data_IF_326177285143
#
_entry.id   IF_326177285143
#
_cell.length_a   1.000
_cell.length_b   1.000
_cell.length_c   1.000
_cell.angle_alpha   90.00
_cell.angle_beta   90.00
_cell.angle_gamma   90.00
#
_symmetry.space_group_name_H-M   'P 1'
#
loop_
_entity.id
_entity.type
_entity.pdbx_description
1 polymer ?
#
# COMPACT_ATOMS: atom_id res chain seq x y z
N UNK A 1 17.29 14.35 3.48
CA UNK A 1 16.05 14.59 2.41
C UNK A 1 14.75 13.97 3.81
N UNK A 2 13.54 14.69 3.87
CA UNK A 2 12.89 13.77 4.86
C UNK A 2 12.68 12.28 4.90
N UNK A 3 12.05 11.82 4.03
CA UNK A 3 12.38 10.02 3.84
C UNK A 3 13.60 9.49 4.38
N UNK A 4 14.65 9.78 4.27
CA UNK A 4 16.04 8.99 4.69
C UNK A 4 16.30 9.13 6.30
N UNK A 5 15.04 9.97 7.27
CA UNK A 5 14.99 10.05 8.72
C UNK A 5 14.73 8.60 8.87
N UNK A 6 15.09 7.83 9.68
CA UNK A 6 14.69 6.21 10.70
C UNK A 6 13.43 6.76 10.87
N UNK A 7 13.33 8.13 12.00
CA UNK A 7 11.86 8.58 12.78
C UNK A 7 10.80 8.45 11.77
N UNK A 8 10.78 8.91 10.78
CA UNK A 8 9.59 8.80 9.40
C UNK A 8 9.37 7.43 9.16
N UNK A 9 10.14 6.58 9.33
CA UNK A 9 9.99 4.96 9.05
C UNK A 9 9.36 3.77 10.07
N UNK A 10 9.68 4.70 11.26
CA UNK A 10 9.32 4.20 12.21
C UNK A 10 7.90 4.75 12.68
N UNK A 11 7.61 5.77 12.87
CA UNK A 11 5.94 6.58 12.90
C UNK A 11 5.08 5.86 11.74
N UNK A 12 5.54 6.40 10.75
CA UNK A 12 4.77 6.13 9.83
C UNK A 12 4.63 4.59 9.46
N UNK A 13 5.23 3.92 9.61
CA UNK A 13 5.39 2.11 9.56
C UNK A 13 4.45 1.74 10.89
N UNK A 14 4.34 2.16 12.08
CA UNK A 14 3.60 1.92 12.86
C UNK A 14 2.33 2.42 12.50
N UNK A 15 1.45 3.62 12.34
CA UNK A 15 0.34 3.91 12.14
C UNK A 15 -0.42 2.99 10.80
N UNK A 16 0.32 2.67 10.20
CA UNK A 16 0.00 1.76 8.50
C UNK A 16 0.03 0.52 8.92
N UNK A 17 1.09 -0.15 9.99
CA UNK A 17 0.95 -1.58 9.76
C UNK A 17 -0.15 -1.52 11.11
N UNK A 18 -0.24 -0.67 12.11
CA UNK A 18 -1.43 -0.73 13.10
C UNK A 18 -2.79 -1.09 12.09
N UNK A 19 -3.29 0.17 11.36
CA UNK A 19 -4.24 -0.34 10.74
C UNK A 19 -4.20 -1.12 10.30
N UNK A 20 -3.85 -1.98 9.32
CA UNK A 20 -3.84 -3.53 8.19
C UNK A 20 -3.86 -4.63 9.78
N UNK A 21 -2.91 -4.58 10.45
CA UNK A 21 -3.61 -4.89 12.08
C UNK A 21 -4.62 -5.35 12.41
N UNK A 22 -5.14 -4.09 12.79
CA UNK A 22 -6.90 -3.80 13.16
C UNK A 22 -8.32 -4.52 11.74
N UNK A 23 -7.28 -4.26 10.70
CA UNK A 23 -8.37 -5.35 9.97
C UNK A 23 -8.04 -6.63 9.97
N UNK A 24 -7.26 -7.07 9.98
CA UNK A 24 -6.94 -8.47 10.43
C UNK A 24 -7.69 -8.84 12.04
N UNK A 25 -8.43 -8.05 12.42
CA UNK A 25 -8.83 -8.45 13.89
C UNK A 25 -7.60 -8.67 14.82
N UNK A 26 -6.22 -8.06 14.41
CA UNK A 26 -5.43 -8.55 15.71
C UNK A 26 -5.15 -6.96 16.36
N UNK A 27 -5.52 -7.18 17.34
CA UNK A 27 -4.81 -6.53 19.13
C UNK A 27 -3.84 -6.30 19.20
N UNK A 28 -3.26 -5.10 19.17
CA UNK A 28 -1.74 -4.53 19.24
C UNK A 28 -1.87 -3.22 19.62
N UNK A 29 -1.25 -2.81 20.64
CA UNK A 29 -1.39 -1.15 20.77
C UNK A 29 0.10 -0.23 19.92
N UNK A 30 -0.32 0.81 19.72
CA UNK A 30 0.38 1.33 18.55
C UNK A 30 2.30 1.55 19.50
N UNK A 31 2.31 1.71 20.58
CA UNK A 31 3.12 1.90 21.69
C UNK A 31 4.02 0.47 21.55
N UNK A 32 3.36 -0.36 21.75
CA UNK A 32 4.28 -2.14 21.65
C UNK A 32 4.58 -1.87 19.72
N UNK A 33 3.91 -2.19 18.96
CA UNK A 33 4.30 -1.60 17.08
C UNK A 33 5.60 -1.04 17.14
N UNK A 34 5.30 0.37 17.92
CA UNK A 34 6.51 1.03 17.71
C UNK A 34 7.71 0.87 18.26
N UNK A 35 7.69 -0.11 19.40
CA UNK A 35 8.93 -0.11 20.09
C UNK A 35 9.01 -1.51 19.28
N UNK A 36 8.41 -2.56 19.13
CA UNK A 36 8.98 -4.03 18.19
C UNK A 36 9.31 -3.20 16.75
N UNK A 37 8.84 -2.08 15.95
CA UNK A 37 9.88 -1.87 14.23
C UNK A 37 10.99 -0.88 15.23
N UNK A 38 11.02 -0.23 16.17
CA UNK A 38 11.99 0.60 16.71
C UNK A 38 13.84 -0.11 16.96
N UNK A 39 13.06 -1.06 17.53
CA UNK A 39 14.41 -2.42 17.97
C UNK A 39 14.91 -3.51 16.92
N UNK A 40 13.72 -3.37 15.72
CA UNK A 40 13.75 -4.06 14.79
C UNK A 40 13.48 -5.68 15.34
N UNK A 41 12.87 -6.15 16.27
CA UNK A 41 13.12 -7.62 16.73
C UNK A 41 12.57 -8.65 15.61
N UNK A 42 11.75 -7.87 14.59
CA UNK A 42 10.69 -8.53 13.74
C UNK A 42 12.62 -9.27 12.73
N UNK A 43 13.68 -8.87 12.42
CA UNK A 43 14.58 -9.79 12.16
C UNK A 43 14.82 -10.80 13.20
N UNK A 44 14.67 -11.10 14.29
CA UNK A 44 14.99 -12.25 15.22
C UNK A 44 14.27 -13.59 15.05
N UNK A 45 14.75 -14.40 14.68
CA UNK A 45 13.77 -15.92 14.43
C UNK A 45 13.20 -16.48 15.64
N UNK A 46 14.10 -16.12 16.93
CA UNK A 46 13.78 -17.07 18.43
C UNK A 46 13.38 -16.32 19.18
N UNK A 47 12.79 -15.69 19.30
CA UNK A 47 11.96 -14.85 20.24
C UNK A 47 10.76 -13.82 19.87
N UNK A 48 9.84 -13.91 18.80
CA UNK A 48 9.08 -13.23 19.12
C UNK A 48 7.85 -13.15 19.25
N UNK A 49 7.04 -12.39 20.22
CA UNK A 49 6.06 -12.74 21.32
C UNK A 49 4.47 -12.25 20.42
N UNK A 50 4.91 -12.09 19.34
CA UNK A 50 4.32 -11.04 17.56
C UNK A 50 3.79 -12.49 16.83
N UNK A 51 2.25 -12.58 16.26
CA UNK A 51 2.06 -13.22 15.61
C UNK A 51 2.84 -13.40 14.29
N UNK A 52 3.29 -14.41 13.35
CA UNK A 52 4.18 -14.49 11.87
C UNK A 52 3.41 -13.22 10.89
N UNK A 53 1.80 -13.20 11.16
CA UNK A 53 1.26 -12.02 10.09
C UNK A 53 1.83 -11.31 10.81
N UNK A 54 1.99 -10.26 11.60
CA UNK A 54 2.19 -9.03 12.27
C UNK A 54 3.82 -8.81 11.43
N UNK A 55 4.08 -9.86 11.87
CA UNK A 55 5.57 -9.68 11.47
C UNK A 55 6.34 -9.87 10.08
N UNK A 56 5.47 -9.65 9.15
CA UNK A 56 5.19 -10.18 8.08
C UNK A 56 4.99 -9.15 7.16
N UNK A 57 4.13 -8.07 7.69
CA UNK A 57 3.28 -6.94 7.54
C UNK A 57 4.70 -6.20 8.00
N UNK A 58 5.38 -6.78 9.27
CA UNK A 58 6.94 -5.40 9.27
C UNK A 58 7.87 -5.34 8.23
N UNK A 59 8.11 -6.83 8.08
CA UNK A 59 9.24 -7.07 7.35
C UNK A 59 8.42 -6.54 5.64
N UNK A 60 8.03 -6.15 5.29
CA UNK A 60 7.38 -6.27 4.28
C UNK A 60 7.46 -4.27 4.12
N UNK A 61 6.71 -3.65 5.18
CA UNK A 61 7.31 -2.44 5.60
C UNK A 61 8.91 -1.79 5.63
N UNK A 62 9.38 -2.49 5.95
CA UNK A 62 11.17 -2.55 5.82
C UNK A 62 11.54 -2.68 4.48
N UNK A 63 11.37 -3.83 3.63
CA UNK A 63 11.03 -3.93 2.47
C UNK A 63 11.45 -2.80 1.73
N UNK A 64 10.32 -2.13 1.74
CA UNK A 64 9.62 -1.47 1.14
C UNK A 64 10.37 0.07 0.89
N UNK A 65 10.83 0.64 2.11
CA UNK A 65 11.69 1.23 2.33
C UNK A 65 13.12 1.39 1.72
N UNK A 66 13.67 -0.32 1.98
CA UNK A 66 15.10 -0.06 0.89
C UNK A 66 14.75 0.16 -0.74
N UNK A 67 13.60 -0.18 -1.10
CA UNK A 67 13.17 0.25 -2.26
C UNK A 67 12.96 1.41 -2.64
N UNK A 68 11.92 1.72 -1.82
CA UNK A 68 12.14 3.74 -1.82
C UNK A 68 13.33 4.37 -1.21
N UNK A 69 14.29 4.25 -0.85
CA UNK A 69 15.63 4.68 -0.18
C UNK A 69 15.94 4.71 -1.81
N UNK A 70 16.30 3.63 -2.28
CA UNK A 70 16.99 2.95 -3.35
C UNK A 70 16.92 3.61 -4.65
N UNK A 71 15.16 3.96 -4.67
CA UNK A 71 14.78 5.24 -6.14
C UNK A 71 15.41 6.80 -5.73
N UNK A 72 14.82 7.09 -4.37
CA UNK A 72 15.47 8.48 -3.95
C UNK A 72 17.25 9.00 -3.77
N UNK A 73 18.22 7.54 -4.27
CA UNK A 73 19.00 7.58 -4.44
C UNK A 73 19.41 8.50 -5.62
N UNK A 74 18.31 8.15 -7.02
CA UNK A 74 19.09 8.51 -8.21
C UNK A 74 18.59 10.05 -8.24
N UNK A 75 19.03 10.52 -9.28
CA UNK A 75 19.12 12.14 -9.57
C UNK A 75 17.34 11.90 -9.55
N UNK A 76 16.65 13.09 -9.92
CA UNK A 76 15.57 13.72 -10.46
C UNK A 76 15.41 13.64 -11.77
N UNK A 77 14.37 12.50 -12.37
CA UNK A 77 14.72 11.93 -13.64
C UNK A 77 15.71 11.20 -14.35
N UNK A 78 16.72 10.55 -13.77
CA UNK A 78 17.48 9.77 -14.13
C UNK A 78 16.52 8.14 -14.28
N UNK A 79 15.53 7.15 -13.32
CA UNK A 79 14.89 6.41 -13.04
C UNK A 79 13.92 6.08 -13.96
N UNK A 80 12.97 5.50 -14.21
CA UNK A 80 12.05 5.42 -14.17
C UNK A 80 11.17 4.43 -13.10
N UNK A 81 9.80 5.21 -12.47
CA UNK A 81 9.91 3.86 -11.57
C UNK A 81 9.32 2.33 -12.05
N UNK A 82 8.85 2.15 -13.47
CA UNK A 82 8.60 0.60 -13.61
C UNK A 82 10.37 -0.52 -13.42
N UNK A 83 10.94 0.65 -13.42
CA UNK A 83 12.43 0.25 -13.32
C UNK A 83 13.20 0.16 -12.02
N UNK A 84 11.93 0.11 -10.86
CA UNK A 84 12.39 -0.13 -9.68
C UNK A 84 11.48 -0.60 -9.04
N UNK A 85 10.10 -0.81 -9.55
CA UNK A 85 8.78 -1.37 -8.79
C UNK A 85 8.18 -2.26 -10.30
N UNK A 86 9.73 -3.48 -10.19
CA UNK A 86 9.39 -4.50 -11.44
C UNK A 86 8.99 -5.54 -10.64
N UNK A 87 8.99 -6.20 -11.86
CA UNK A 87 8.18 -7.76 -11.30
C UNK A 87 9.13 -8.57 -9.61
N UNK A 88 10.08 -8.71 -9.87
CA UNK A 88 10.99 -8.52 -8.55
C UNK A 88 10.72 -8.24 -7.48
N UNK A 89 10.04 -7.42 -7.31
CA UNK A 89 10.00 -6.23 -6.24
C UNK A 89 8.48 -6.44 -5.88
N UNK A 90 7.40 -7.21 -6.72
CA UNK A 90 6.29 -7.50 -6.82
C UNK A 90 5.99 -8.65 -6.11
N UNK A 91 6.79 -9.71 -6.83
CA UNK A 91 7.58 -11.23 -6.06
C UNK A 91 7.87 -11.22 -4.50
N UNK A 92 8.44 -10.24 -4.12
CA UNK A 92 9.15 -10.22 -3.36
C UNK A 92 8.40 -9.66 -1.81
N UNK A 93 7.38 -8.40 -2.07
CA UNK A 93 6.30 -8.27 -1.51
C UNK A 93 5.06 -8.60 -0.81
N UNK A 94 5.07 -10.02 -2.14
CA UNK A 94 4.07 -10.75 -2.61
C UNK A 94 4.26 -12.11 -1.58
N UNK A 95 5.61 -12.49 -1.80
CA UNK A 95 6.04 -13.65 -1.02
C UNK A 95 6.33 -13.60 0.64
N UNK A 96 6.75 -12.51 1.00
CA UNK A 96 6.34 -11.59 2.75
C UNK A 96 5.01 -11.52 3.09
N UNK A 97 4.28 -11.30 2.07
CA UNK A 97 2.84 -11.30 2.45
C UNK A 97 1.87 -12.11 2.61
N UNK A 98 2.54 -13.18 1.76
CA UNK A 98 1.98 -14.58 1.39
C UNK A 98 3.05 -15.51 1.43
N UNK A 99 3.64 -16.59 2.54
CA UNK A 99 4.90 -17.00 2.38
C UNK A 99 4.28 -18.99 2.00
N UNK A 100 3.45 -18.88 1.79
CA UNK A 100 2.22 -20.10 1.29
C UNK A 100 2.51 -20.06 -0.18
N UNK A 101 2.82 -18.77 -0.99
CA UNK A 101 3.03 -18.62 -2.29
C UNK A 101 1.68 -19.38 -3.18
N UNK A 102 0.79 -19.67 -2.77
CA UNK A 102 -0.61 -20.21 -3.35
C UNK A 102 -0.96 -18.99 -4.96
N UNK A 103 -0.01 -17.79 -4.62
CA UNK A 103 -0.77 -17.60 -5.97
C UNK A 103 0.52 -16.73 -6.74
N UNK A 104 1.60 -17.63 -6.33
CA UNK A 104 2.90 -17.32 -7.17
C UNK A 104 2.86 -17.15 -8.58
N UNK A 105 1.87 -18.32 -9.15
CA UNK A 105 1.89 -18.63 -10.42
C UNK A 105 1.37 -17.26 -11.46
N UNK A 106 0.53 -16.56 -10.55
CA UNK A 106 0.33 -15.18 -11.01
C UNK A 106 1.01 -14.33 -11.97
N UNK A 107 2.24 -14.76 -11.06
CA UNK A 107 3.40 -13.40 -11.32
C UNK A 107 4.47 -14.25 -12.03
N UNK A 108 4.36 -15.30 -12.87
CA UNK A 108 5.25 -16.31 -13.90
C UNK A 108 5.07 -15.69 -15.43
N UNK A 109 3.59 -15.10 -15.71
CA UNK A 109 3.92 -14.50 -16.72
C UNK A 109 3.09 -13.13 -17.32
N UNK A 110 3.88 -12.18 -17.24
CA UNK A 110 3.40 -10.66 -17.69
C UNK A 110 2.31 -10.80 -18.54
N UNK A 111 2.39 -11.34 -19.63
CA UNK A 111 1.65 -10.82 -20.92
C UNK A 111 0.52 -11.88 -20.90
N UNK A 112 0.04 -13.38 -19.86
CA UNK A 112 -1.05 -13.79 -19.49
C UNK A 112 -1.61 -13.06 -18.20
N UNK A 113 -1.00 -12.58 -17.36
CA UNK A 113 -1.74 -12.72 -15.79
C UNK A 113 -2.32 -10.92 -16.03
N UNK A 114 -3.70 -10.85 -16.34
CA UNK A 114 -4.64 -9.67 -15.99
C UNK A 114 -4.32 -8.73 -14.81
N UNK A 115 -3.91 -9.46 -13.73
CA UNK A 115 -3.53 -9.06 -12.93
C UNK A 115 -2.00 -8.22 -12.70
N UNK A 116 -1.01 -8.71 -13.30
CA UNK A 116 -0.17 -7.77 -13.55
C UNK A 116 0.52 -6.87 -14.67
N UNK A 117 -0.75 -7.31 -15.37
CA UNK A 117 -1.32 -5.87 -16.22
C UNK A 117 -2.19 -4.82 -15.52
N UNK A 118 -2.96 -5.32 -14.77
CA UNK A 118 -3.37 -3.57 -13.82
C UNK A 118 -2.36 -3.09 -13.46
N UNK A 119 -1.69 -3.87 -12.57
CA UNK A 119 -0.63 -2.89 -11.53
C UNK A 119 0.18 -2.94 -12.52
N UNK A 120 0.72 -3.32 -13.56
CA UNK A 120 2.16 -2.49 -14.48
C UNK A 120 1.29 -1.12 -15.37
N UNK A 121 0.33 -0.84 -15.39
CA UNK A 121 -0.52 0.10 -15.74
C UNK A 121 -0.54 0.83 -15.08
N UNK A 122 -0.79 0.94 -13.72
CA UNK A 122 -0.86 1.65 -12.50
C UNK A 122 0.91 2.56 -12.75
N UNK A 123 1.80 1.39 -12.71
CA UNK A 123 3.46 1.50 -12.39
C UNK A 123 3.47 2.90 -13.81
N UNK A 124 3.21 2.17 -14.78
CA UNK A 124 3.58 3.28 -16.19
C UNK A 124 2.70 4.78 -15.77
N UNK A 125 1.60 4.55 -15.71
CA UNK A 125 0.82 6.12 -15.46
C UNK A 125 1.56 7.06 -14.58
N UNK A 126 2.39 6.39 -12.95
CA UNK A 126 2.99 6.85 -12.53
C UNK A 126 4.41 7.48 -13.07
N UNK A 127 4.86 7.15 -14.09
CA UNK A 127 6.05 8.07 -14.93
C UNK A 127 5.94 9.12 -15.96
N UNK A 128 4.46 9.20 -15.90
CA UNK A 128 3.82 10.32 -16.57
C UNK A 128 3.03 11.07 -15.79
N UNK A 129 2.52 10.85 -15.09
CA UNK A 129 1.61 11.98 -14.16
C UNK A 129 2.19 12.45 -12.80
N UNK A 130 2.09 13.86 -12.73
CA UNK A 130 2.48 14.27 -11.18
C UNK A 130 1.05 15.12 -10.48
N UNK A 131 0.34 15.09 -10.96
CA UNK A 131 -1.11 15.11 -10.44
C UNK A 131 -1.47 14.31 -9.98
N UNK A 132 -1.49 14.62 -8.05
CA UNK A 132 -2.11 13.79 -6.94
C UNK A 132 -3.54 13.36 -6.88
N UNK A 133 -4.05 13.91 -8.01
CA UNK A 133 -5.92 13.37 -7.96
C UNK A 133 -5.83 12.44 -8.75
N UNK A 134 -5.63 12.82 -10.09
CA UNK A 134 -5.20 12.20 -11.15
C UNK A 134 -4.83 10.44 -11.14
N UNK A 135 -3.69 10.86 -10.02
CA UNK A 135 -2.68 9.60 -9.85
C UNK A 135 -3.94 8.67 -8.68
N UNK A 136 -4.75 8.95 -7.50
CA UNK A 136 -5.73 8.84 -6.56
C UNK A 136 -6.48 8.01 -7.46
N UNK A 137 -7.47 8.98 -8.37
CA UNK A 137 -8.42 8.60 -8.48
C UNK A 137 -7.97 6.87 -9.60
N UNK A 138 -7.10 6.86 -10.38
CA UNK A 138 -6.20 5.99 -11.23
C UNK A 138 -6.48 4.97 -10.04
N UNK A 139 -5.74 5.15 -9.01
CA UNK A 139 -5.37 4.07 -7.79
C UNK A 139 -6.87 3.43 -7.51
N UNK A 140 -8.12 4.54 -6.99
CA UNK A 140 -9.11 4.09 -6.40
C UNK A 140 -9.44 2.88 -7.51
N UNK A 141 -9.83 3.24 -9.11
CA UNK A 141 -10.49 2.15 -9.57
C UNK A 141 -9.47 0.90 -9.58
N UNK A 142 -8.12 0.85 -9.54
CA UNK A 142 -7.74 -0.23 -10.15
C UNK A 142 -7.72 -0.99 -8.81
N UNK A 143 -7.48 0.05 -7.39
CA UNK A 143 -7.89 -0.68 -6.05
C UNK A 143 -8.77 -1.73 -6.34
N UNK A 144 -10.49 -1.38 -6.84
CA UNK A 144 -11.70 -2.00 -6.56
C UNK A 144 -11.73 -2.83 -7.90
N UNK A 145 -10.67 -2.89 -9.03
CA UNK A 145 -11.05 -3.85 -9.78
C UNK A 145 -10.18 -4.88 -9.27
N UNK A 146 -9.19 -4.80 -8.56
CA UNK A 146 -8.33 -5.88 -8.33
C UNK A 146 -9.04 -6.41 -6.85
N UNK A 147 -9.76 -5.87 -5.75
CA UNK A 147 -10.53 -6.52 -4.71
C UNK A 147 -11.80 -7.15 -5.24
N UNK A 148 -12.64 -6.64 -6.48
CA UNK A 148 -13.88 -7.36 -7.17
C UNK A 148 -13.14 -8.87 -7.49
N UNK A 149 -11.98 -8.77 -8.30
CA UNK A 149 -11.46 -9.99 -9.05
C UNK A 149 -10.95 -10.45 -8.21
N UNK A 150 -10.71 -9.95 -7.15
CA UNK A 150 -9.98 -10.99 -6.01
C UNK A 150 -8.55 -12.24 -6.08
N UNK A 151 -7.84 -11.64 -6.95
CA UNK A 151 -6.55 -12.29 -7.93
C UNK A 151 -5.75 -13.21 -7.09
N UNK A 152 -5.23 -12.33 -5.77
CA UNK A 152 -4.68 -12.86 -4.42
C UNK A 152 -5.37 -13.56 -3.51
N UNK A 153 -6.39 -13.67 -3.70
CA UNK A 153 -7.44 -13.98 -2.60
C UNK A 153 -7.31 -12.53 -1.43
N UNK A 154 -7.26 -12.88 -0.16
CA UNK A 154 -7.19 -11.90 1.17
C UNK A 154 -6.02 -11.01 0.98
N UNK A 155 -4.91 -11.33 -0.03
CA UNK A 155 -3.27 -10.41 0.26
C UNK A 155 -3.32 -9.92 -1.20
N UNK A 156 -4.29 -9.95 -2.09
CA UNK A 156 -4.95 -8.55 -2.28
C UNK A 156 -4.43 -7.76 -2.39
N UNK A 157 -5.24 -7.26 -1.08
CA UNK A 157 -5.67 -5.95 -0.88
C UNK A 157 -4.21 -5.46 -0.03
N UNK A 158 -3.53 -6.52 0.84
CA UNK A 158 -2.18 -5.92 1.39
C UNK A 158 -1.24 -5.54 0.32
N UNK A 159 -1.05 -5.88 -1.04
CA UNK A 159 -0.06 -5.73 -1.55
C UNK A 159 -0.33 -4.57 -2.12
N UNK A 160 -1.75 -4.64 -2.78
CA UNK A 160 -2.30 -3.16 -2.88
C UNK A 160 -1.71 -1.76 -1.79
N UNK A 161 -1.91 -1.66 -0.90
CA UNK A 161 -1.93 -0.65 0.37
C UNK A 161 -0.56 -1.01 0.08
N UNK A 162 0.65 -1.58 0.43
CA UNK A 162 2.51 -1.15 -0.03
C UNK A 162 2.31 -0.76 -1.26
N UNK A 163 1.85 -1.20 -2.75
CA UNK A 163 2.11 -0.37 -3.39
C UNK A 163 1.56 0.66 -3.59
N UNK A 164 0.78 1.68 -2.69
CA UNK A 164 0.23 2.39 -2.88
C UNK A 164 1.28 3.56 -2.02
N UNK A 165 1.73 2.78 -0.74
CA UNK A 165 3.02 3.82 0.04
C UNK A 165 4.25 4.16 -1.18
N UNK A 166 4.80 2.78 -1.33
CA UNK A 166 5.95 3.09 -2.10
C UNK A 166 5.21 4.08 -2.97
N UNK A 167 4.67 4.41 -3.78
CA UNK A 167 4.29 5.01 -4.88
C UNK A 167 4.12 6.53 -4.19
N UNK A 168 3.48 6.67 -3.21
CA UNK A 168 3.13 8.48 -2.77
C UNK A 168 4.55 8.99 -2.18
N UNK A 169 5.00 8.10 -1.20
CA UNK A 169 6.57 8.47 -0.60
C UNK A 169 7.58 8.75 -1.98
N UNK A 170 7.34 7.54 -2.63
CA UNK A 170 8.49 8.04 -4.17
C UNK A 170 8.22 9.32 -4.63
N UNK A 171 7.06 9.82 -5.18
CA UNK A 171 6.18 11.01 -5.81
C UNK A 171 6.54 12.38 -4.59
N UNK A 172 7.05 11.93 -3.42
CA UNK A 172 7.17 13.20 -2.48
C UNK A 172 5.43 13.31 -1.94
N UNK A 173 4.41 13.02 -2.24
CA UNK A 173 3.38 12.73 -1.88
C UNK A 173 3.41 12.86 -0.24
N UNK A 174 3.68 11.70 0.15
CA UNK A 174 3.74 11.16 1.31
C UNK A 174 3.35 10.01 1.85
N UNK A 175 3.27 9.28 2.55
CA UNK A 175 2.22 7.82 3.00
C UNK A 175 0.78 8.36 3.55
N UNK A 176 0.06 7.37 2.72
CA UNK A 176 -1.92 7.34 3.42
C UNK A 176 -2.16 6.50 4.85
N UNK A 177 -2.52 7.78 5.55
CA UNK A 177 -2.17 7.47 6.47
C UNK A 177 -3.79 7.97 7.40
N UNK A 178 -4.30 6.46 7.86
CA UNK A 178 -5.53 6.45 8.96
C UNK A 178 -4.81 7.13 10.28
N UNK A 179 -5.17 8.20 11.08
CA UNK A 179 -5.12 8.76 12.15
C UNK A 179 -6.00 8.26 13.17
N UNK A 180 -7.13 7.85 12.55
CA UNK A 180 -8.48 7.67 13.39
C UNK A 180 -9.07 6.37 13.06
N UNK A 181 -9.46 5.81 14.18
CA UNK A 181 -10.31 4.31 14.01
C UNK A 181 -11.87 4.38 13.02
N UNK A 182 -12.41 5.27 13.45
CA UNK A 182 -13.75 5.99 12.44
C UNK A 182 -12.96 6.11 11.24
N UNK A 183 -12.46 7.04 10.80
CA UNK A 183 -12.10 6.83 9.37
C UNK A 183 -11.74 5.80 8.45
N UNK A 184 -11.35 4.80 9.13
CA UNK A 184 -10.30 3.24 8.64
C UNK A 184 -12.01 2.68 8.73
N UNK A 185 -12.81 2.72 9.48
CA UNK A 185 -14.39 1.81 9.75
C UNK A 185 -14.52 2.35 8.86
N UNK A 186 -15.39 3.80 8.59
CA UNK A 186 -15.39 4.04 7.20
C UNK A 186 -15.67 3.81 5.84
N UNK A 187 -14.41 3.44 5.55
CA UNK A 187 -12.99 3.33 4.17
C UNK A 187 -13.93 1.50 4.29
N UNK A 188 -14.09 1.16 5.27
CA UNK A 188 -13.77 -0.66 4.93
C UNK A 188 -15.64 -0.75 4.41
N UNK A 189 -16.68 0.01 5.22
CA UNK A 189 -18.06 0.54 4.91
C UNK A 189 -17.98 0.45 3.21
N UNK A 190 -17.44 1.87 3.31
CA UNK A 190 -17.79 2.31 1.60
C UNK A 190 -17.02 1.09 0.78
N UNK A 191 -16.18 0.37 1.22
CA UNK A 191 -15.38 -0.33 0.17
C UNK A 191 -16.35 -1.58 -0.31
N UNK A 192 -16.94 -1.77 0.94
CA UNK A 192 -18.34 -3.01 1.09
C UNK A 192 -19.21 -2.55 -0.32
N UNK A 193 -19.64 -1.83 -0.06
CA UNK A 193 -20.90 -1.20 -1.01
C UNK A 193 -20.01 -0.89 -2.90
N UNK A 194 -19.44 -0.34 -2.59
CA UNK A 194 -18.24 -0.20 -4.08
C UNK A 194 -18.29 -1.26 -4.46
N UNK A 195 -17.36 -2.40 -4.17
CA UNK A 195 -17.27 -3.87 -4.24
C UNK A 195 -18.94 -4.41 -4.89
N UNK A 196 -19.67 -4.18 -4.20
CA UNK A 196 -21.65 -4.30 -4.75
C UNK A 196 -21.59 -3.63 -6.13
N UNK A 197 -21.88 -2.45 -6.14
CA UNK A 197 -22.23 -1.71 -6.88
C UNK A 197 -21.17 -1.98 -8.48
N UNK A 198 -20.13 -2.29 -7.99
CA UNK A 198 -18.62 -3.02 -8.97
C UNK A 198 -19.06 -4.29 -9.92
N UNK A 199 -19.66 -5.12 -8.56
CA UNK A 199 -19.65 -6.15 -8.89
C UNK A 199 -21.50 -6.10 -10.25
N UNK A 200 -21.86 -5.34 -9.78
CA UNK A 200 -23.46 -5.51 -10.39
C UNK A 200 -23.96 -4.46 -11.27
N UNK A 201 -22.36 -3.78 -11.89
CA UNK A 201 -22.63 -2.64 -13.18
C UNK A 201 -21.64 -2.97 -13.73
N UNK A 202 -21.60 -2.63 -15.61
CA UNK A 202 -20.64 -2.84 -16.12
C UNK A 202 -19.21 -1.39 -15.83
N UNK A 203 -18.05 -2.29 -16.16
CA UNK A 203 -17.07 -0.98 -16.10
C UNK A 203 -17.28 -0.01 -16.39
N UNK A 204 -17.78 0.67 -17.74
CA UNK A 204 -18.17 1.95 -18.30
C UNK A 204 -18.81 3.17 -16.84
N UNK A 205 -19.63 2.56 -16.06
CA UNK A 205 -20.26 2.60 -14.82
C UNK A 205 -19.90 2.98 -13.55
N UNK A 206 -18.33 2.31 -13.67
CA UNK A 206 -17.86 2.30 -12.09
C UNK A 206 -17.61 3.87 -11.38
N UNK A 207 -17.28 4.45 -12.81
CA UNK A 207 -17.32 5.81 -12.50
C UNK A 207 -17.88 6.61 -11.85
N UNK A 208 -19.31 6.38 -11.89
CA UNK A 208 -20.63 6.41 -11.08
C UNK A 208 -20.96 6.79 -9.87
N UNK A 209 -19.75 5.61 -9.31
CA UNK A 209 -19.70 5.07 -8.10
C UNK A 209 -19.65 6.32 -6.88
N UNK A 210 -21.00 6.34 -6.12
CA UNK A 210 -20.40 7.68 -5.13
C UNK A 210 -19.47 7.38 -4.09
N UNK A 211 -19.49 5.87 -3.24
CA UNK A 211 -18.69 5.22 -2.35
C UNK A 211 -16.81 5.44 -2.94
N UNK A 212 -17.01 5.08 -4.08
CA UNK A 212 -15.46 5.33 -4.74
C UNK A 212 -14.79 6.73 -4.49
N UNK A 213 -15.87 7.79 -5.06
CA UNK A 213 -15.61 9.07 -5.27
C UNK A 213 -15.08 9.68 -3.16
N UNK A 214 -16.44 9.02 -2.95
CA UNK A 214 -15.96 9.29 -1.03
C UNK A 214 -14.52 8.60 -0.36
N UNK A 215 -14.08 7.73 -1.02
CA UNK A 215 -13.24 7.10 -1.33
C UNK A 215 -11.74 7.74 -1.30
N UNK A 216 -12.01 8.43 -2.83
CA UNK A 216 -10.57 9.01 -2.78
C UNK A 216 -10.53 10.00 -1.96
N UNK A 217 -11.77 11.09 -2.01
CA UNK A 217 -11.83 12.38 -1.12
C UNK A 217 -11.01 12.35 0.39
N UNK A 218 -11.71 11.20 0.98
CA UNK A 218 -10.81 10.36 2.35
C UNK A 218 -9.13 10.31 2.52
N UNK A 219 -8.96 9.61 1.02
CA UNK A 219 -7.55 9.14 0.59
C UNK A 219 -6.54 10.66 0.79
N UNK A 220 -7.37 11.42 -0.18
CA UNK A 220 -6.76 12.69 -0.50
C UNK A 220 -6.52 13.51 0.90
N UNK A 221 -7.47 13.67 1.81
CA UNK A 221 -7.61 14.41 2.73
C UNK A 221 -6.54 14.00 3.58
N UNK A 222 -6.05 12.62 3.56
CA UNK A 222 -5.18 11.69 4.68
C UNK A 222 -3.35 12.36 4.06
N UNK A 223 -3.35 12.79 2.56
CA UNK A 223 -1.78 12.83 2.38
C UNK A 223 -2.09 14.30 2.34
N UNK A 224 -3.14 15.34 2.38
CA UNK A 224 -2.39 16.44 2.64
C UNK A 224 -2.46 16.72 4.09
N UNK A 225 -3.52 16.08 4.47
CA UNK A 225 -2.85 15.75 6.27
C UNK A 225 -1.40 16.21 6.61
N UNK A 226 -0.87 14.68 5.70
CA UNK A 226 0.73 14.96 6.58
C UNK A 226 1.60 15.86 5.25
N UNK A 227 1.21 16.41 4.40
CA UNK A 227 1.89 17.32 3.61
C UNK A 227 1.71 18.94 4.55
N UNK A 228 1.34 19.12 5.47
CA UNK A 228 0.79 19.80 6.00
C UNK A 228 1.81 19.49 7.82
N UNK A 229 1.59 18.58 8.33
CA UNK A 229 2.27 17.68 9.59
C UNK A 229 3.93 17.55 9.01
N UNK A 230 4.36 17.35 7.62
CA UNK A 230 5.61 16.89 8.04
C UNK A 230 6.67 17.78 8.36
N UNK A 231 6.96 18.98 8.60
CA UNK A 231 7.60 19.86 9.54
C UNK A 231 8.22 19.09 10.82
N UNK A 232 7.18 18.62 11.36
CA UNK A 232 7.12 17.84 12.26
C UNK A 232 7.64 16.66 12.36
N UNK A 233 8.45 15.78 11.71
CA UNK A 233 8.99 14.16 11.56
C UNK A 233 10.91 14.49 11.79
#
# INVERSE_FOLDING_TARGET
>A
MYYTKESFWVKSGTDFIWFLSNYKNVNISIDELEDFITNREHLNNNSNIFSENLINLVKTWDYIRLVVLKYKSFDINEVKFKEIINLDVLISIYKMLDPSEKYIHLFEDINNSKFLKEIFKIIELLDETNDIEELLQCFCYTFFELVVYNYLGETTMFLYCYLMQIIFICKDFGPVMFSDIDDMHKVIELSKKAKVFMQTNDKSKWKDCEELKEIEAIWYDKIEFFNLIKNNY
#
